data_IF_901145755408
#
_entry.id   IF_901145755408
#
_cell.length_a   1.000
_cell.length_b   1.000
_cell.length_c   1.000
_cell.angle_alpha   90.00
_cell.angle_beta   90.00
_cell.angle_gamma   90.00
#
_symmetry.space_group_name_H-M   'P 1'
#
loop_
_entity.id
_entity.type
_entity.pdbx_description
1 polymer ?
#
# COMPACT_ATOMS: atom_id res chain seq x y z
N UNK A 1 -2.51 4.55 -1.31
CA UNK A 1 -4.63 4.73 -0.84
C UNK A 1 -4.93 4.24 -0.42
N UNK A 2 -5.83 4.40 0.67
CA UNK A 2 -6.78 3.53 1.94
C UNK A 2 -8.16 3.86 1.66
N UNK A 3 -8.92 3.01 2.00
CA UNK A 3 -10.19 3.16 1.97
C UNK A 3 -11.01 2.62 3.20
N UNK A 4 -11.76 2.68 3.91
CA UNK A 4 -12.67 2.00 4.76
C UNK A 4 -13.73 1.33 3.90
N UNK A 5 -13.90 -0.17 4.84
CA UNK A 5 -14.75 -1.30 3.99
C UNK A 5 -16.42 -1.32 5.59
N UNK A 6 -17.06 -1.33 4.52
CA UNK A 6 -18.47 -1.81 4.95
C UNK A 6 -18.94 -2.71 5.69
N UNK A 7 -17.95 -4.19 5.71
CA UNK A 7 -18.44 -5.62 5.85
C UNK A 7 -16.71 -5.90 6.47
N UNK A 8 -16.83 -6.82 7.14
CA UNK A 8 -15.75 -7.50 8.07
C UNK A 8 -14.58 -8.48 7.23
N UNK A 9 -14.78 -7.96 5.74
CA UNK A 9 -13.87 -9.11 4.91
C UNK A 9 -12.27 -9.26 4.75
N UNK A 10 -12.17 -7.99 5.36
CA UNK A 10 -10.63 -7.73 5.62
C UNK A 10 -10.36 -8.01 6.70
N UNK A 11 -8.87 -7.98 6.84
CA UNK A 11 -7.85 -8.13 8.36
C UNK A 11 -8.04 -6.96 8.94
N UNK A 12 -9.22 -6.85 10.29
CA UNK A 12 -9.09 -5.14 10.99
C UNK A 12 -8.67 -5.56 12.67
N UNK A 13 -8.51 -4.52 12.81
CA UNK A 13 -8.22 -3.96 14.68
C UNK A 13 -9.42 -3.79 15.41
N UNK A 14 -10.59 -5.03 15.18
CA UNK A 14 -11.49 -4.59 16.14
C UNK A 14 -11.84 -5.78 17.01
N UNK A 15 -12.53 -5.32 17.97
CA UNK A 15 -13.09 -6.41 18.97
C UNK A 15 -13.61 -7.68 18.41
N UNK A 16 -14.41 -7.44 17.01
CA UNK A 16 -15.66 -8.24 16.31
C UNK A 16 -14.85 -8.75 14.96
N UNK A 17 -13.01 -8.56 15.11
CA UNK A 17 -12.15 -9.41 14.53
C UNK A 17 -11.56 -10.86 15.36
N UNK A 18 -11.46 -10.26 17.16
CA UNK A 18 -11.35 -11.88 18.11
C UNK A 18 -11.87 -13.38 17.83
N UNK A 19 -13.27 -13.49 17.35
CA UNK A 19 -13.32 -14.81 16.90
C UNK A 19 -13.17 -15.35 15.59
N UNK A 20 -12.49 -14.51 14.60
CA UNK A 20 -11.57 -14.97 13.63
C UNK A 20 -10.19 -14.95 14.01
N UNK A 21 -9.86 -14.37 14.85
CA UNK A 21 -7.86 -14.19 15.28
C UNK A 21 -8.33 -15.59 15.73
N UNK A 22 -8.98 -16.11 16.65
CA UNK A 22 -8.83 -17.21 17.47
C UNK A 22 -8.98 -18.40 16.65
N UNK A 23 -10.23 -18.71 15.90
CA UNK A 23 -10.23 -19.46 14.90
C UNK A 23 -8.92 -19.50 13.64
N UNK A 24 -8.75 -18.38 13.10
CA UNK A 24 -7.64 -18.16 12.16
C UNK A 24 -6.13 -18.68 12.88
N UNK A 25 -5.62 -18.81 14.31
CA UNK A 25 -4.78 -19.41 14.87
C UNK A 25 -4.27 -20.59 15.21
N UNK A 26 -5.71 -20.91 15.20
CA UNK A 26 -6.14 -22.32 15.87
C UNK A 26 -5.60 -23.18 14.21
N UNK A 27 -6.87 -22.36 13.44
CA UNK A 27 -6.24 -23.45 12.10
C UNK A 27 -4.62 -23.43 11.41
N UNK A 28 -4.09 -21.88 11.63
CA UNK A 28 -2.37 -22.32 11.23
C UNK A 28 -1.63 -23.07 12.13
N UNK A 29 -2.08 -23.18 13.37
CA UNK A 29 -0.82 -24.01 14.70
C UNK A 29 -1.19 -25.24 14.00
N UNK A 30 -2.56 -25.75 13.64
CA UNK A 30 -2.92 -27.28 13.61
C UNK A 30 -2.66 -28.25 11.77
N UNK A 31 -2.70 -26.81 11.13
CA UNK A 31 -3.09 -27.61 9.70
C UNK A 31 -1.65 -27.16 8.77
N UNK A 32 -1.18 -25.53 9.26
CA UNK A 32 -0.56 -24.52 8.51
C UNK A 32 -1.42 -23.68 7.53
N UNK A 33 -2.43 -23.55 8.03
CA UNK A 33 -3.66 -22.98 6.72
C UNK A 33 -4.37 -21.97 7.66
N UNK A 34 -4.62 -20.81 6.89
CA UNK A 34 -5.60 -20.07 7.08
C UNK A 34 -5.18 -18.55 6.73
N UNK A 35 -5.60 -17.22 7.07
CA UNK A 35 -5.61 -16.07 6.80
C UNK A 35 -4.13 -15.97 7.51
N UNK A 36 -3.47 -16.73 8.86
CA UNK A 36 -1.72 -16.17 8.95
C UNK A 36 -0.89 -16.81 8.23
N UNK A 37 -1.33 -17.39 6.89
CA UNK A 37 -0.22 -17.87 6.02
C UNK A 37 -0.06 -16.60 5.49
N UNK A 38 -1.25 -15.87 4.85
CA UNK A 38 -0.82 -14.50 4.20
C UNK A 38 0.29 -14.00 3.80
N UNK A 39 1.20 -13.74 3.19
CA UNK A 39 2.19 -12.47 3.16
C UNK A 39 1.52 -11.07 3.48
N UNK A 40 -0.07 -10.91 3.44
CA UNK A 40 -0.62 -9.99 3.39
C UNK A 40 -0.85 -9.14 2.60
N UNK A 41 -0.12 -8.46 1.10
CA UNK A 41 0.06 -8.19 -0.22
C UNK A 41 -0.65 -9.51 -1.21
N UNK A 42 -1.85 -9.77 -0.75
CA UNK A 42 -2.92 -11.09 -1.51
C UNK A 42 -2.68 -10.71 -3.28
N UNK A 43 -2.47 -9.32 -3.51
CA UNK A 43 -2.83 -9.22 -4.71
C UNK A 43 -1.87 -8.19 -5.68
N UNK A 44 -1.83 -7.74 -6.78
CA UNK A 44 -0.94 -6.76 -7.30
C UNK A 44 -1.26 -6.82 -9.01
N UNK A 45 -0.18 -5.76 -9.38
CA UNK A 45 -0.07 -5.87 -10.87
C UNK A 45 0.82 -4.60 -11.45
N UNK A 46 1.41 -4.51 -12.24
CA UNK A 46 2.35 -3.89 -13.14
C UNK A 46 1.32 -2.71 -14.63
N UNK A 47 1.49 -1.63 -13.95
CA UNK A 47 0.80 -1.07 -15.06
C UNK A 47 2.22 0.04 -15.85
N UNK A 48 1.69 0.65 -17.06
CA UNK A 48 2.00 1.92 -17.53
C UNK A 48 1.39 3.32 -16.60
N UNK A 49 2.61 4.33 -16.24
CA UNK A 49 1.41 5.57 -15.85
C UNK A 49 1.16 6.28 -17.11
N UNK A 50 1.63 5.77 -18.25
CA UNK A 50 1.25 6.66 -19.69
C UNK A 50 1.30 5.50 -20.70
N UNK A 51 0.29 5.62 -21.47
CA UNK A 51 -0.02 4.56 -22.81
C UNK A 51 1.13 4.83 -23.80
N UNK A 52 1.90 5.57 -23.83
CA UNK A 52 3.10 5.14 -25.03
C UNK A 52 4.39 4.74 -24.38
N UNK A 53 4.03 4.62 -23.21
CA UNK A 53 5.16 3.28 -22.28
C UNK A 53 5.51 1.95 -23.38
N UNK A 54 6.41 1.69 -23.76
CA UNK A 54 6.72 0.06 -23.70
C UNK A 54 6.42 -0.79 -22.34
N UNK A 55 7.11 -0.52 -21.30
CA UNK A 55 7.25 -1.05 -20.38
C UNK A 55 6.46 -0.60 -19.19
N UNK A 56 5.71 -1.26 -18.29
CA UNK A 56 5.07 -0.82 -16.43
C UNK A 56 6.47 -0.40 -16.00
N UNK A 57 5.95 0.79 -15.24
CA UNK A 57 6.48 1.72 -14.52
C UNK A 57 6.11 2.19 -13.16
N UNK A 58 4.73 1.56 -13.25
CA UNK A 58 4.40 1.11 -11.78
C UNK A 58 3.88 -0.24 -11.25
N UNK A 59 4.26 -0.23 -10.07
CA UNK A 59 3.45 -1.49 -9.56
C UNK A 59 2.47 -1.22 -8.30
N UNK A 60 1.14 -1.98 -8.31
CA UNK A 60 0.18 -2.13 -7.02
C UNK A 60 0.74 -3.07 -6.07
N UNK A 61 0.01 -3.07 -5.10
CA UNK A 61 0.22 -3.86 -3.67
C UNK A 61 -1.07 -3.79 -3.24
N UNK A 62 -2.08 -5.04 -3.48
CA UNK A 62 -3.55 -4.53 -3.12
C UNK A 62 -3.31 -5.32 -1.49
N UNK A 63 -3.47 -4.81 -0.22
CA UNK A 63 -3.65 -5.08 0.86
C UNK A 63 -5.06 -5.27 1.51
N UNK A 64 -5.70 -5.91 2.07
CA UNK A 64 -6.90 -6.53 2.53
C UNK A 64 -6.78 -6.03 4.25
N UNK A 65 -6.07 -4.43 4.72
CA UNK A 65 -5.90 -4.10 5.75
C UNK A 65 -5.68 -2.60 5.71
N UNK A 66 -5.67 -2.13 7.02
CA UNK A 66 -4.92 -0.96 6.73
C UNK A 66 -3.40 -0.81 6.68
N UNK A 67 -2.88 -0.15 6.58
CA UNK A 67 -1.36 -0.46 6.66
C UNK A 67 -0.75 1.61 6.36
N UNK A 68 -0.74 1.86 7.58
CA UNK A 68 -0.18 3.14 7.76
C UNK A 68 1.16 3.20 8.44
N UNK A 69 2.40 4.01 7.54
CA UNK A 69 3.10 3.68 7.97
C UNK A 69 4.29 2.71 7.90
N UNK A 70 4.34 2.03 7.26
CA UNK A 70 4.73 0.39 6.78
C UNK A 70 3.92 -0.35 8.49
N UNK A 71 2.63 -0.04 8.98
CA UNK A 71 2.88 -1.07 9.93
C UNK A 71 2.86 -0.51 11.51
N UNK A 72 3.43 1.27 11.51
CA UNK A 72 4.04 1.34 12.63
C UNK A 72 2.68 2.41 13.05
N UNK A 73 1.80 2.61 12.49
CA UNK A 73 0.66 2.74 12.86
C UNK A 73 -0.71 2.24 12.92
N UNK A 74 -1.02 1.70 13.74
CA UNK A 74 -2.38 0.76 14.07
C UNK A 74 -3.96 1.90 13.52
N UNK A 75 -4.20 1.30 12.81
CA UNK A 75 -5.82 1.77 12.23
C UNK A 75 -6.78 0.92 12.99
N UNK A 76 -7.32 0.96 13.41
CA UNK A 76 -8.42 1.06 14.11
C UNK A 76 -9.60 0.41 13.04
N UNK A 77 -10.82 -0.68 13.13
CA UNK A 77 -11.59 -0.82 12.54
C UNK A 77 -11.34 -1.81 10.65
N UNK A 78 -12.04 -1.92 9.79
CA UNK A 78 -11.85 -2.80 8.36
C UNK A 78 -11.45 -1.87 7.72
N UNK A 79 -10.23 -2.08 6.41
CA UNK A 79 -10.18 -1.63 5.71
C UNK A 79 -9.49 -1.89 4.35
N UNK A 80 -8.82 -1.53 3.70
CA UNK A 80 -7.89 -1.61 2.54
C UNK A 80 -6.69 -0.71 2.19
N UNK A 81 -5.51 -1.19 1.48
CA UNK A 81 -4.29 -0.15 1.16
C UNK A 81 -3.99 -0.68 -0.04
N UNK A 82 -4.21 0.43 -1.44
CA UNK A 82 -3.77 -0.43 -2.39
C UNK A 82 -2.30 1.15 -2.47
N UNK A 83 -1.03 -0.12 -2.41
CA UNK A 83 -0.15 1.01 -2.60
C UNK A 83 0.34 1.04 -3.99
N UNK A 84 1.22 2.36 -4.43
CA UNK A 84 1.31 2.76 -6.09
C UNK A 84 3.08 2.81 -5.28
N UNK A 85 3.78 1.91 -6.60
CA UNK A 85 5.85 2.12 -6.61
C UNK A 85 5.83 2.73 -7.74
N UNK A 86 6.70 3.37 -7.97
CA UNK A 86 7.34 4.01 -8.98
C UNK A 86 8.79 3.26 -8.94
N UNK A 87 8.46 2.42 -10.06
CA UNK A 87 9.69 1.30 -10.48
C UNK A 87 11.31 2.17 -10.94
N UNK A 88 10.55 3.00 -11.93
CA UNK A 88 11.82 3.37 -12.81
C UNK A 88 12.13 4.85 -12.39
N UNK A 89 12.07 5.86 -10.92
CA UNK A 89 12.15 6.72 -10.55
C UNK A 89 13.65 6.89 -11.42
N UNK A 90 13.77 8.61 -12.07
CA UNK A 90 14.52 9.23 -11.94
C UNK A 90 15.70 10.19 -11.14
N UNK A 91 14.96 10.78 -9.99
CA UNK A 91 15.67 11.10 -8.93
C UNK A 91 17.20 10.01 -8.30
N UNK A 92 17.88 10.69 -7.96
CA UNK A 92 18.83 9.84 -7.29
C UNK A 92 19.27 9.81 -5.74
N UNK A 93 19.68 9.11 -5.29
CA UNK A 93 19.64 9.48 -3.72
C UNK A 93 21.34 9.17 -3.61
N UNK A 94 22.06 9.35 -2.24
CA UNK A 94 23.36 9.11 -2.21
C UNK A 94 23.16 8.02 -0.69
N UNK A 95 24.08 7.14 -0.51
CA UNK A 95 24.67 6.88 1.07
C UNK A 95 26.18 6.91 1.16
N UNK A 96 26.47 7.61 2.45
CA UNK A 96 27.74 7.83 2.36
C UNK A 96 28.11 7.23 3.63
N UNK A 97 29.03 7.32 4.30
CA UNK A 97 29.96 7.18 5.95
C UNK A 97 29.34 8.22 6.29
N UNK A 98 29.01 8.04 7.55
CA UNK A 98 28.62 9.29 9.05
C UNK A 98 29.96 9.72 9.43
N UNK A 99 30.72 8.88 10.20
CA UNK A 99 32.06 8.98 10.55
C UNK A 99 32.69 7.55 10.22
N UNK A 100 34.40 7.64 10.75
CA UNK A 100 35.32 6.28 10.17
C UNK A 100 34.71 5.27 11.10
N UNK A 101 34.25 5.17 11.56
CA UNK A 101 33.51 4.16 13.11
C UNK A 101 32.50 3.27 11.85
N UNK A 102 32.89 2.05 11.91
CA UNK A 102 32.31 1.12 10.90
C UNK A 102 30.99 1.04 11.75
N UNK A 103 31.02 0.95 13.15
CA UNK A 103 29.50 0.70 14.00
C UNK A 103 28.55 1.64 13.55
N UNK A 104 29.19 3.49 13.07
CA UNK A 104 28.39 4.16 13.30
C UNK A 104 27.12 4.06 11.58
N UNK A 105 25.85 4.59 12.18
CA UNK A 105 24.59 4.37 10.93
C UNK A 105 25.20 4.95 9.54
N UNK A 106 25.26 4.53 8.82
CA UNK A 106 25.32 5.70 7.61
C UNK A 106 24.43 7.10 7.41
N UNK A 107 24.52 7.57 6.91
CA UNK A 107 24.09 8.76 5.90
C UNK A 107 23.05 8.67 4.98
N UNK A 108 22.32 8.61 5.24
CA UNK A 108 21.51 8.06 4.25
C UNK A 108 20.71 9.19 3.19
N UNK A 109 20.72 9.58 2.19
CA UNK A 109 19.77 10.92 1.64
C UNK A 109 18.99 10.48 0.48
N UNK A 110 18.25 10.03 1.02
CA UNK A 110 17.00 9.36 -0.78
C UNK A 110 16.67 10.13 -1.79
N UNK A 111 16.59 11.46 -1.48
CA UNK A 111 16.43 12.30 -2.20
C UNK A 111 15.17 11.93 -3.26
N UNK A 112 14.47 11.26 -2.54
CA UNK A 112 12.57 11.05 -3.70
C UNK A 112 12.39 12.56 -3.90
N UNK A 113 11.69 12.25 -5.45
CA UNK A 113 10.88 13.25 -5.87
C UNK A 113 11.51 14.46 -6.44
N UNK A 114 12.73 14.40 -6.74
CA UNK A 114 13.83 15.36 -7.20
C UNK A 114 14.12 15.83 -8.77
N UNK A 115 13.70 14.47 -9.14
CA UNK A 115 13.26 14.73 -10.73
C UNK A 115 11.62 15.04 -10.62
N UNK A 116 11.78 16.37 -11.84
CA UNK A 116 10.24 16.23 -12.03
C UNK A 116 9.33 15.32 -12.98
N UNK A 117 9.76 14.46 -13.75
CA UNK A 117 8.72 13.39 -14.02
C UNK A 117 8.81 12.20 -12.99
N UNK A 118 9.29 12.55 -11.49
CA UNK A 118 8.75 10.79 -10.64
C UNK A 118 7.33 11.62 -10.16
N UNK A 119 7.25 12.55 -9.74
CA UNK A 119 6.49 12.89 -9.16
C UNK A 119 4.48 12.65 -9.97
N UNK A 120 4.70 13.32 -11.63
CA UNK A 120 3.63 13.28 -12.58
C UNK A 120 3.55 11.71 -12.68
N UNK A 121 4.33 10.44 -12.75
CA UNK A 121 4.44 9.13 -13.01
C UNK A 121 3.33 8.70 -11.79
N UNK A 122 3.78 9.11 -10.06
CA UNK A 122 2.80 8.47 -9.16
C UNK A 122 1.28 9.06 -9.15
N UNK A 123 1.59 10.56 -9.60
CA UNK A 123 0.10 11.00 -9.29
C UNK A 123 -0.58 10.11 -10.36
N UNK A 124 -0.67 9.87 -12.04
CA UNK A 124 -0.84 8.76 -12.60
C UNK A 124 -1.38 7.79 -11.96
N UNK A 125 -0.34 6.90 -10.91
CA UNK A 125 -0.66 5.82 -10.29
C UNK A 125 -1.53 5.92 -9.27
N UNK A 126 -1.86 7.05 -8.45
CA UNK A 126 -3.08 7.30 -7.90
C UNK A 126 -4.10 7.47 -7.94
N UNK A 127 -4.62 7.94 -9.54
CA UNK A 127 -5.83 8.11 -10.55
C UNK A 127 -6.01 6.86 -10.29
N UNK A 128 -5.07 5.84 -11.14
CA UNK A 128 -5.81 4.54 -11.56
C UNK A 128 -5.64 3.84 -10.07
N UNK A 129 -5.51 3.50 -9.62
CA UNK A 129 -5.53 3.07 -7.90
C UNK A 129 -6.75 3.86 -7.62
N UNK A 130 -7.59 4.74 -7.58
CA UNK A 130 -9.07 5.43 -7.77
C UNK A 130 -9.91 4.67 -8.39
N UNK A 131 -9.51 4.54 -9.95
CA UNK A 131 -10.61 4.17 -10.58
C UNK A 131 -10.86 2.56 -10.54
N UNK A 132 -9.38 1.78 -9.91
CA UNK A 132 -9.75 0.09 -9.39
C UNK A 132 -10.45 0.52 -7.99
N UNK A 133 -10.21 0.92 -7.30
CA UNK A 133 -11.42 1.15 -6.19
C UNK A 133 -12.81 1.34 -6.45
N UNK A 134 -12.59 2.27 -7.27
CA UNK A 134 -14.05 2.64 -7.91
C UNK A 134 -14.86 1.72 -8.84
N UNK A 135 -14.26 0.35 -9.18
CA UNK A 135 -14.68 -1.23 -9.89
C UNK A 135 -15.50 -1.42 -9.81
N UNK A 136 -16.83 -2.05 -10.08
CA UNK A 136 -17.89 -2.48 -9.74
C UNK A 136 -17.44 -3.79 -8.62
N UNK A 137 -16.54 -4.67 -8.73
CA UNK A 137 -16.60 -5.68 -8.16
C UNK A 137 -15.62 -5.24 -6.20
N UNK A 138 -15.45 -4.14 -6.64
CA UNK A 138 -14.74 -3.35 -5.21
C UNK A 138 -15.19 -2.45 -4.36
N UNK A 139 -16.37 -1.45 -5.66
CA UNK A 139 -16.98 -0.34 -4.81
C UNK A 139 -17.76 -0.67 -3.59
N UNK A 140 -18.72 -1.73 -3.71
CA UNK A 140 -19.77 -2.27 -3.19
C UNK A 140 -19.34 -2.59 -1.86
N UNK A 141 -17.93 -3.40 -1.57
CA UNK A 141 -16.96 -3.41 -0.17
C UNK A 141 -16.62 -2.01 0.61
N UNK A 142 -16.65 -1.06 -0.07
CA UNK A 142 -16.15 0.45 -0.10
C UNK A 142 -16.84 0.95 0.64
N UNK A 143 -16.68 1.31 1.94
CA UNK A 143 -17.88 2.90 2.47
C UNK A 143 -17.09 4.25 2.07
N UNK A 144 -15.90 4.28 2.04
CA UNK A 144 -15.19 5.38 1.74
C UNK A 144 -13.79 5.30 1.34
N UNK A 145 -13.32 6.36 0.77
CA UNK A 145 -11.83 6.54 0.59
C UNK A 145 -11.33 7.27 1.98
N UNK A 146 -10.31 7.18 2.22
CA UNK A 146 -9.32 7.34 3.64
C UNK A 146 -8.38 8.40 3.86
N UNK A 147 -7.49 7.70 2.64
CA UNK A 147 -6.21 8.30 1.99
C UNK A 147 -5.91 8.18 0.71
N UNK A 148 -6.18 9.37 0.48
CA UNK A 148 -5.72 10.85 0.57
C UNK A 148 -7.17 11.55 0.86
N UNK A 149 -8.22 11.06 0.68
CA UNK A 149 -9.73 11.41 0.91
C UNK A 149 -10.24 11.28 -0.22
N UNK A 150 -11.88 11.61 -0.22
CA UNK A 150 -12.49 11.90 -1.61
C UNK A 150 -12.93 13.14 -1.85
N UNK A 151 -12.22 14.40 -0.95
CA UNK A 151 -12.16 15.52 -1.09
C UNK A 151 -10.92 16.04 -2.36
N UNK A 152 -9.83 15.23 -2.05
CA UNK A 152 -8.35 15.42 -2.98
C UNK A 152 -8.70 15.43 -4.23
N UNK A 153 -8.77 15.99 -5.09
CA UNK A 153 -9.17 15.86 -6.54
C UNK A 153 -8.50 16.65 -7.63
N UNK A 154 -7.26 17.38 -6.87
CA UNK A 154 -6.16 18.16 -7.86
C UNK A 154 -4.93 17.60 -7.44
N UNK A 155 -4.01 17.61 -7.90
CA UNK A 155 -2.69 17.24 -8.02
C UNK A 155 -2.03 18.26 -7.32
N UNK A 156 -2.38 19.42 -6.70
CA UNK A 156 -1.66 20.32 -6.18
C UNK A 156 -1.61 19.76 -4.63
#
# INVERSE_FOLDING_TARGET
>A
MQAALKGRDAIGIAPTFLPRAVRATWAYLRRGQGEFTSNIAEAGGFVTSDPDRERPNLQFHFIPAYLHDHGRRLSLGYGLTLHVCNLLPKSRGRISLATPDPMAPPRIAANYLSHPDDLPALLSGLKIARRILQAPGLSKSIRQETLPGQGVTTDD
#
